data_IF_093588014753
#
_entry.id   IF_093588014753
#
_cell.length_a   1.000
_cell.length_b   1.000
_cell.length_c   1.000
_cell.angle_alpha   90.00
_cell.angle_beta   90.00
_cell.angle_gamma   90.00
#
_symmetry.space_group_name_H-M   'P 1'
#
loop_
_entity.id
_entity.type
_entity.pdbx_description
1 polymer ?
#
# COMPACT_ATOMS: atom_id res chain seq x y z
N UNK A 1 26.89 -15.53 -9.90
CA UNK A 1 27.55 -15.77 -11.03
C UNK A 1 26.10 -15.56 -12.53
N UNK A 2 25.82 -14.71 -12.81
CA UNK A 2 24.44 -14.53 -14.00
C UNK A 2 24.82 -12.55 -14.39
N UNK A 3 26.00 -12.60 -14.61
CA UNK A 3 26.21 -11.39 -15.99
C UNK A 3 26.97 -12.07 -16.89
N UNK A 4 26.95 -12.72 -17.52
CA UNK A 4 27.52 -13.32 -19.00
C UNK A 4 27.02 -12.26 -19.89
N UNK A 5 27.32 -11.14 -20.09
CA UNK A 5 27.01 -9.71 -21.14
C UNK A 5 26.73 -10.71 -22.28
N UNK A 6 25.57 -10.17 -22.52
CA UNK A 6 25.04 -10.42 -24.13
C UNK A 6 26.61 -8.92 -24.44
N UNK A 7 27.37 -9.26 -25.80
CA UNK A 7 28.45 -8.25 -25.81
C UNK A 7 28.03 -7.80 -26.82
N UNK A 8 26.36 -7.22 -27.00
CA UNK A 8 25.95 -6.01 -28.07
C UNK A 8 24.76 -5.10 -27.37
N UNK A 9 25.58 -4.10 -27.18
CA UNK A 9 25.11 -2.59 -25.80
C UNK A 9 23.70 -2.72 -26.59
N UNK A 10 23.36 -2.91 -27.66
CA UNK A 10 21.87 -2.61 -27.82
C UNK A 10 20.85 -3.09 -27.44
N UNK A 11 21.13 -4.60 -27.03
CA UNK A 11 20.29 -5.86 -26.49
C UNK A 11 20.44 -5.17 -25.03
N UNK A 12 21.21 -4.76 -24.40
CA UNK A 12 21.13 -3.97 -22.77
C UNK A 12 20.48 -3.11 -22.89
N UNK A 13 20.43 -2.25 -23.67
CA UNK A 13 19.66 -1.20 -23.88
C UNK A 13 17.93 -1.34 -24.52
N UNK A 14 17.81 -2.44 -25.31
CA UNK A 14 16.68 -3.00 -25.54
C UNK A 14 15.66 -3.34 -24.12
N UNK A 15 16.65 -4.12 -23.44
CA UNK A 15 16.10 -5.01 -22.06
C UNK A 15 15.96 -3.88 -21.15
N UNK A 16 16.02 -2.52 -21.00
CA UNK A 16 16.19 -1.45 -20.04
C UNK A 16 15.44 -0.97 -20.71
N UNK A 17 14.96 -0.76 -21.77
CA UNK A 17 13.48 -0.04 -22.04
C UNK A 17 12.45 -1.28 -22.33
N UNK A 18 12.38 -1.83 -21.84
CA UNK A 18 11.92 -3.48 -22.21
C UNK A 18 11.16 -3.19 -20.58
N UNK A 19 12.04 -3.42 -19.61
CA UNK A 19 11.92 -3.00 -18.28
C UNK A 19 11.30 -1.90 -17.81
N UNK A 20 11.65 -0.42 -18.34
CA UNK A 20 10.99 0.72 -17.67
C UNK A 20 9.51 0.55 -18.63
N UNK A 21 9.20 0.31 -19.66
CA UNK A 21 7.92 0.29 -20.58
C UNK A 21 7.18 -0.79 -19.52
N UNK A 22 7.57 -1.59 -19.04
CA UNK A 22 6.55 -2.53 -17.94
C UNK A 22 6.36 -2.18 -16.61
N UNK A 23 7.32 -1.09 -16.26
CA UNK A 23 7.11 -0.61 -15.12
C UNK A 23 6.13 0.19 -15.54
N UNK A 24 6.19 1.41 -16.17
CA UNK A 24 5.46 2.49 -16.53
C UNK A 24 3.81 1.97 -16.72
N UNK A 25 4.04 0.24 -17.11
CA UNK A 25 2.79 -0.10 -17.51
C UNK A 25 2.00 -0.22 -16.48
N UNK A 26 2.95 -1.21 -15.26
CA UNK A 26 1.96 -1.16 -14.10
C UNK A 26 2.18 0.11 -13.10
N UNK A 27 2.51 1.17 -12.67
CA UNK A 27 2.12 2.40 -12.77
C UNK A 27 1.07 2.51 -13.01
N UNK A 28 0.70 3.26 -14.43
CA UNK A 28 -0.47 3.58 -15.38
C UNK A 28 -1.75 2.85 -15.00
N UNK A 29 -1.41 1.19 -14.55
CA UNK A 29 -2.16 0.29 -14.38
C UNK A 29 -3.33 0.97 -13.15
N UNK A 30 -2.47 0.93 -12.18
CA UNK A 30 -2.09 1.16 -10.48
C UNK A 30 -3.47 2.60 -10.74
N UNK A 31 -2.75 3.19 -11.33
CA UNK A 31 -3.24 4.70 -11.08
C UNK A 31 -5.13 5.14 -11.81
N UNK A 32 -5.16 4.17 -12.74
CA UNK A 32 -6.17 3.43 -13.10
C UNK A 32 -7.61 3.13 -12.71
N UNK A 33 -6.53 2.33 -11.51
CA UNK A 33 -7.79 1.47 -10.98
C UNK A 33 -8.36 2.62 -9.87
N UNK A 34 -9.63 1.81 -9.70
CA UNK A 34 -10.18 2.75 -8.77
C UNK A 34 -10.43 2.13 -6.92
N UNK A 35 -10.01 0.93 -7.12
CA UNK A 35 -10.04 0.00 -6.12
C UNK A 35 -8.24 -0.85 -5.88
N UNK A 36 -7.76 -0.47 -4.79
CA UNK A 36 -6.65 -1.00 -4.37
C UNK A 36 -6.61 -2.16 -3.58
N UNK A 37 -7.76 -2.11 -2.52
CA UNK A 37 -8.06 -2.97 -1.43
C UNK A 37 -9.63 -3.35 -1.09
N UNK A 38 -10.04 -4.50 -0.67
CA UNK A 38 -10.86 -5.27 -0.30
C UNK A 38 -11.21 -4.84 1.41
N UNK A 39 -11.82 -4.65 2.07
CA UNK A 39 -12.29 -4.91 3.45
C UNK A 39 -12.84 -5.45 3.59
N UNK A 40 -12.81 -6.52 4.61
CA UNK A 40 -14.23 -7.43 4.84
C UNK A 40 -13.99 -7.56 6.52
N UNK A 41 -15.00 -7.77 7.25
CA UNK A 41 -15.07 -7.96 8.72
C UNK A 41 -15.55 -9.64 8.56
N UNK A 42 -14.62 -10.66 9.42
CA UNK A 42 -14.58 -11.99 9.75
C UNK A 42 -14.64 -12.15 11.11
N UNK A 43 -15.59 -12.53 11.70
CA UNK A 43 -16.23 -12.38 13.01
C UNK A 43 -15.70 -11.57 13.43
N UNK A 44 -14.34 -11.85 14.33
CA UNK A 44 -13.78 -10.76 15.10
C UNK A 44 -12.24 -9.77 14.30
N UNK A 45 -12.20 -10.27 13.19
CA UNK A 45 -10.86 -9.95 12.26
C UNK A 45 -11.33 -9.45 11.05
N UNK A 46 -10.86 -7.96 11.13
CA UNK A 46 -10.46 -7.59 9.75
C UNK A 46 -9.78 -7.90 8.88
N UNK A 47 -10.43 -8.11 7.63
CA UNK A 47 -9.95 -8.74 6.30
C UNK A 47 -9.24 -8.04 5.48
N UNK A 48 -8.14 -7.94 5.24
CA UNK A 48 -7.73 -6.50 3.81
C UNK A 48 -7.05 -7.41 2.70
N UNK A 49 -8.08 -7.78 1.52
CA UNK A 49 -7.56 -8.32 0.33
C UNK A 49 -6.93 -7.03 -0.60
N UNK A 50 -5.75 -7.08 -1.18
CA UNK A 50 -4.67 -6.22 -1.97
C UNK A 50 -5.68 -7.38 -3.13
N UNK A 51 -5.90 -6.26 -4.04
CA UNK A 51 -6.50 -5.57 -5.57
C UNK A 51 -5.69 -5.77 -6.72
N UNK A 52 -5.82 -5.61 -7.84
CA UNK A 52 -5.18 -5.15 -8.62
C UNK A 52 -3.96 -5.25 -8.97
N UNK A 53 -2.85 -4.31 -9.33
CA UNK A 53 -1.31 -4.24 -9.58
C UNK A 53 -0.87 -4.42 -7.96
N UNK A 54 -1.71 -3.93 -6.84
CA UNK A 54 -1.50 -4.05 -5.52
C UNK A 54 -0.87 -4.86 -5.06
N UNK A 55 -1.55 -6.29 -5.23
CA UNK A 55 -1.60 -7.50 -5.80
C UNK A 55 0.26 -8.42 -6.03
N UNK A 56 0.19 -7.39 -7.05
CA UNK A 56 1.76 -8.11 -7.56
C UNK A 56 2.98 -7.40 -6.92
N UNK A 57 2.76 -6.13 -6.90
CA UNK A 57 3.10 -5.01 -6.32
C UNK A 57 3.73 -5.42 -4.75
N UNK A 58 2.99 -5.77 -3.78
CA UNK A 58 3.14 -6.43 -2.52
C UNK A 58 3.41 -7.74 -2.69
N UNK A 59 4.41 -8.23 -1.52
CA UNK A 59 5.40 -9.04 -1.44
C UNK A 59 3.93 -9.86 -0.38
N UNK A 60 2.69 -9.71 0.32
CA UNK A 60 1.76 -10.21 0.81
C UNK A 60 0.53 -9.74 0.10
N UNK A 61 -0.26 -10.68 -0.18
CA UNK A 61 -1.67 -10.78 -1.13
C UNK A 61 -2.66 -10.35 0.17
N UNK A 62 -2.48 -10.14 1.71
CA UNK A 62 -3.47 -10.17 2.23
C UNK A 62 -2.65 -9.52 3.46
N UNK A 63 -3.66 -8.72 4.66
CA UNK A 63 -3.15 -8.15 5.19
C UNK A 63 -4.59 -8.33 6.54
N UNK A 64 -4.27 -8.95 7.79
CA UNK A 64 -5.10 -9.60 8.59
C UNK A 64 -4.94 -9.04 10.18
N UNK A 65 -5.72 -8.22 10.68
CA UNK A 65 -5.57 -7.71 11.97
C UNK A 65 -6.94 -7.70 13.10
N UNK A 66 -6.86 -7.86 14.36
CA UNK A 66 -8.08 -8.19 15.66
C UNK A 66 -8.70 -7.01 15.25
N UNK A 67 -10.44 -7.04 15.05
CA UNK A 67 -10.69 -5.63 15.32
C UNK A 67 -10.31 -4.69 16.48
N UNK A 68 -10.39 -5.75 17.45
CA UNK A 68 -10.06 -5.16 19.14
C UNK A 68 -8.91 -4.34 19.38
N UNK A 69 -8.03 -4.88 18.13
CA UNK A 69 -6.85 -4.29 18.38
C UNK A 69 -7.39 -3.30 17.45
N UNK A 70 -8.05 -2.20 17.13
CA UNK A 70 -8.30 -0.98 15.92
C UNK A 70 -9.08 -0.26 17.01
N UNK A 71 -7.60 0.80 17.20
CA UNK A 71 -8.09 1.71 18.32
C UNK A 71 -8.54 3.07 17.59
N UNK A 72 -8.68 3.54 16.07
CA UNK A 72 -9.32 4.63 15.63
C UNK A 72 -9.17 4.21 14.31
N UNK A 73 -10.17 4.62 13.14
CA UNK A 73 -10.72 4.27 11.81
C UNK A 73 -10.86 5.91 11.28
N UNK A 74 -9.81 6.23 10.47
CA UNK A 74 -10.10 8.21 9.94
C UNK A 74 -10.04 7.75 8.46
N UNK A 75 -11.19 8.35 7.54
CA UNK A 75 -10.62 8.83 6.12
C UNK A 75 -9.69 9.86 6.33
N UNK A 76 -8.88 9.67 5.11
CA UNK A 76 -7.45 10.63 5.22
C UNK A 76 -6.69 10.60 3.60
N UNK A 77 -8.56 11.71 3.30
CA UNK A 77 -7.75 11.75 1.93
C UNK A 77 -6.39 12.98 1.62
N UNK A 78 -5.93 12.40 0.46
CA UNK A 78 -4.39 13.01 -0.40
C UNK A 78 -3.83 12.77 0.55
N UNK A 79 -3.27 11.50 1.16
CA UNK A 79 -2.07 10.82 2.50
C UNK A 79 -1.05 11.50 2.26
N UNK A 80 -0.56 11.06 0.48
CA UNK A 80 0.61 11.22 0.06
C UNK A 80 0.96 13.20 0.22
N UNK A 81 0.19 13.82 0.52
CA UNK A 81 0.36 15.10 1.15
C UNK A 81 0.23 15.30 2.68
N UNK A 82 -0.39 14.98 2.93
CA UNK A 82 0.08 14.74 4.60
C UNK A 82 1.12 14.05 5.01
N UNK A 83 2.31 13.15 4.17
CA UNK A 83 2.45 11.99 4.51
C UNK A 83 3.99 12.67 5.08
N UNK A 84 4.75 13.71 5.02
CA UNK A 84 5.78 13.72 6.43
C UNK A 84 5.75 13.21 7.35
N UNK A 85 4.51 13.09 7.95
CA UNK A 85 4.84 11.68 9.88
C UNK A 85 5.09 10.65 9.55
N UNK A 86 4.58 10.00 8.61
CA UNK A 86 3.86 8.17 8.76
C UNK A 86 5.30 7.62 8.49
N UNK A 87 5.88 7.28 7.16
CA UNK A 87 7.29 6.29 6.83
C UNK A 87 8.48 7.30 6.38
N UNK A 88 9.38 6.47 6.79
CA UNK A 88 10.63 6.71 5.37
C UNK A 88 11.25 5.28 5.20
N UNK A 89 11.20 5.06 4.23
CA UNK A 89 11.85 3.74 3.50
C UNK A 89 13.22 3.64 3.62
N UNK A 90 13.43 2.53 3.91
CA UNK A 90 15.14 2.34 4.36
C UNK A 90 15.40 1.56 2.88
N UNK A 91 16.25 1.90 2.45
CA UNK A 91 16.82 1.26 0.98
C UNK A 91 16.60 1.78 -0.26
N UNK A 92 16.03 2.73 -0.80
CA UNK A 92 15.67 2.99 -2.42
C UNK A 92 15.92 4.61 -2.70
N UNK A 93 16.55 4.87 -3.61
CA UNK A 93 16.78 6.07 -4.61
C UNK A 93 15.35 6.93 -4.22
N UNK A 94 15.03 8.37 -3.79
CA UNK A 94 13.92 8.97 -3.42
C UNK A 94 13.17 8.89 -5.15
N UNK A 95 12.74 8.42 -5.59
CA UNK A 95 11.79 8.52 -6.35
C UNK A 95 10.68 9.26 -5.77
N UNK A 96 10.05 10.27 -7.06
CA UNK A 96 8.76 10.85 -6.45
C UNK A 96 7.61 9.75 -5.87
N UNK A 97 7.24 9.71 -4.83
CA UNK A 97 6.56 8.63 -3.99
C UNK A 97 5.13 8.68 -4.85
N UNK A 98 4.76 8.25 -6.00
CA UNK A 98 3.35 7.95 -6.68
C UNK A 98 2.56 6.92 -6.15
N UNK A 99 3.28 6.00 -5.51
CA UNK A 99 2.41 4.48 -4.77
C UNK A 99 3.24 4.17 -3.44
N UNK A 100 3.22 3.25 -2.73
CA UNK A 100 3.32 3.21 -1.54
C UNK A 100 2.57 2.06 -1.58
N UNK A 101 2.89 0.39 -1.56
CA UNK A 101 2.14 -0.62 -1.13
C UNK A 101 3.34 -1.73 -0.52
N UNK A 102 3.35 -2.26 0.70
CA UNK A 102 3.97 -2.96 1.69
C UNK A 102 4.28 -3.13 2.80
N UNK A 103 5.59 -2.83 3.95
CA UNK A 103 5.38 -3.00 4.97
C UNK A 103 6.54 -1.83 5.36
N UNK A 104 6.31 -0.71 5.57
CA UNK A 104 7.16 0.52 6.04
C UNK A 104 7.53 0.52 7.49
N UNK A 105 8.69 0.77 7.86
CA UNK A 105 8.78 1.33 9.16
C UNK A 105 8.66 2.81 9.47
N UNK A 106 7.73 2.94 10.74
CA UNK A 106 7.25 4.43 11.15
C UNK A 106 8.12 5.61 10.98
N UNK A 107 7.99 6.57 11.00
CA UNK A 107 8.55 7.70 11.23
C UNK A 107 8.88 7.85 12.11
N UNK A 108 9.95 7.97 13.14
CA UNK A 108 10.28 7.80 14.33
C UNK A 108 9.73 7.16 15.27
N UNK A 109 9.07 7.37 16.33
CA UNK A 109 8.49 6.78 17.39
C UNK A 109 7.03 6.13 16.87
N UNK A 110 6.64 6.37 15.84
CA UNK A 110 5.15 6.37 14.77
C UNK A 110 5.29 4.57 14.99
N UNK A 111 5.84 3.87 15.06
CA UNK A 111 5.78 2.50 15.07
C UNK A 111 5.50 1.59 13.46
N UNK A 112 5.86 0.19 13.54
CA UNK A 112 5.64 -0.68 11.96
C UNK A 112 4.09 -0.04 11.16
N UNK A 113 4.09 0.04 10.01
CA UNK A 113 2.93 0.30 9.01
C UNK A 113 2.81 -0.04 7.88
N UNK A 114 1.58 -0.79 7.88
CA UNK A 114 1.73 -1.42 6.21
C UNK A 114 0.66 0.02 5.17
N UNK A 115 0.91 -0.19 3.82
CA UNK A 115 0.52 0.59 3.16
C UNK A 115 0.38 -0.14 1.84
N UNK A 116 -1.19 0.13 1.55
CA UNK A 116 -1.41 -0.17 0.04
C UNK A 116 -2.07 1.11 -0.88
N UNK A 117 -1.31 2.33 -1.32
CA UNK A 117 -2.31 3.36 -1.56
C UNK A 117 -1.17 3.49 -3.48
N UNK A 118 -2.18 3.86 -3.94
CA UNK A 118 -1.52 4.12 -5.58
C UNK A 118 -1.65 5.81 -5.84
N UNK A 119 -2.34 6.56 -5.46
CA UNK A 119 -3.26 8.09 -5.46
C UNK A 119 -3.16 8.25 -3.86
N UNK A 120 -3.54 7.56 -3.00
CA UNK A 120 -3.55 8.16 -1.90
C UNK A 120 -4.66 9.01 -1.93
N UNK A 121 -6.29 9.60 -2.84
CA UNK A 121 -6.98 10.73 -2.79
C UNK A 121 -8.09 9.75 -1.46
N UNK A 122 -8.21 8.44 -1.57
CA UNK A 122 -9.51 8.29 -0.86
C UNK A 122 -9.20 6.93 0.66
N UNK A 123 -7.75 7.36 1.09
CA UNK A 123 -6.87 6.49 1.78
C UNK A 123 -8.09 6.37 2.92
N UNK A 124 -7.74 4.98 3.62
CA UNK A 124 -8.39 4.98 5.18
C UNK A 124 -7.49 4.68 6.02
N UNK A 125 -7.20 5.07 6.71
CA UNK A 125 -5.79 4.92 7.86
C UNK A 125 -6.58 4.54 9.19
N UNK A 126 -6.14 2.77 9.37
CA UNK A 126 -6.61 2.26 10.99
C UNK A 126 -5.47 2.71 11.75
N UNK A 127 -5.55 3.00 12.91
CA UNK A 127 -5.00 3.25 14.21
C UNK A 127 -5.10 1.98 14.69
N UNK A 128 -3.82 0.84 15.10
CA UNK A 128 -4.20 -0.34 15.93
C UNK A 128 -3.48 -0.19 16.77
N UNK A 129 -3.75 -1.62 17.62
CA UNK A 129 -2.65 -1.50 19.03
C UNK A 129 -2.72 -2.67 19.84
N UNK A 130 -1.57 -3.32 19.92
CA UNK A 130 -1.06 -4.71 20.23
C UNK A 130 -0.92 -5.73 18.86
N UNK A 131 -0.89 -5.01 18.04
CA UNK A 131 -0.47 -5.77 16.69
C UNK A 131 0.42 -5.06 15.97
N UNK A 132 0.93 -6.39 15.53
CA UNK A 132 2.36 -6.12 14.23
C UNK A 132 2.66 -4.50 13.69
N UNK A 133 1.17 -4.22 13.23
CA UNK A 133 1.23 -2.78 12.48
C UNK A 133 0.47 -1.98 13.81
N UNK A 134 1.02 -0.53 13.35
CA UNK A 134 0.93 0.73 14.44
C UNK A 134 0.01 1.61 13.27
N UNK A 135 -0.13 1.32 12.22
CA UNK A 135 -0.87 1.55 11.24
C UNK A 135 -1.10 0.99 10.28
N UNK A 136 -2.15 0.75 9.17
CA UNK A 136 -2.72 0.03 7.97
C UNK A 136 -3.19 1.91 7.29
N UNK A 137 -2.61 1.53 5.92
CA UNK A 137 -3.32 2.67 4.80
C UNK A 137 -3.56 1.96 3.66
N UNK A 138 -4.79 2.91 3.26
CA UNK A 138 -5.49 1.93 2.40
C UNK A 138 -6.07 2.35 1.54
N UNK A 139 -5.67 2.87 0.15
CA UNK A 139 -6.79 2.97 -0.72
C UNK A 139 -7.84 2.41 -1.05
N UNK A 140 -9.09 2.84 -0.98
CA UNK A 140 -10.68 2.08 -0.88
C UNK A 140 -11.12 2.67 -1.81
N UNK A 141 -12.49 2.23 -2.30
CA UNK A 141 -13.19 3.31 -3.68
C UNK A 141 -14.17 3.82 -2.25
N UNK A 142 -14.67 4.01 -1.78
CA UNK A 142 -15.47 4.47 -0.82
C UNK A 142 -14.68 4.70 0.97
N UNK A 143 -13.96 5.55 1.29
CA UNK A 143 -14.07 5.70 2.77
C UNK A 143 -15.04 5.73 3.13
N UNK A 144 -16.29 6.27 3.31
CA UNK A 144 -17.32 6.06 4.02
C UNK A 144 -18.41 5.06 4.24
N UNK A 145 -18.49 4.24 3.12
CA UNK A 145 -18.74 2.92 2.92
C UNK A 145 -17.84 1.82 4.14
N UNK A 146 -16.67 1.97 3.96
CA UNK A 146 -15.42 1.04 4.69
C UNK A 146 -15.70 1.54 6.38
N UNK A 147 -15.84 3.08 6.50
CA UNK A 147 -16.06 3.77 7.99
C UNK A 147 -17.36 3.10 8.73
N UNK A 148 -18.69 3.41 7.50
CA UNK A 148 -19.98 2.93 7.90
C UNK A 148 -20.21 0.77 8.17
N UNK A 149 -19.20 0.09 7.48
CA UNK A 149 -19.25 -0.74 7.70
C UNK A 149 -18.31 -0.84 9.24
N UNK A 150 -17.53 -0.56 9.32
CA UNK A 150 -16.82 -0.89 10.93
C UNK A 150 -18.15 -0.71 11.93
N UNK A 151 -18.50 0.82 12.14
CA UNK A 151 -19.52 1.44 12.33
C UNK A 151 -20.65 0.12 12.95
N UNK A 152 -20.52 -0.78 12.30
CA UNK A 152 -21.94 -1.76 12.55
C UNK A 152 -21.51 -2.90 13.88
N UNK A 153 -19.89 -2.99 13.99
CA UNK A 153 -19.23 -3.91 14.58
C UNK A 153 -18.73 -2.92 16.13
N UNK A 154 -19.08 -2.06 16.26
CA UNK A 154 -18.73 -0.82 17.53
C UNK A 154 -17.48 -0.19 17.09
N UNK A 155 -16.93 0.26 16.08
CA UNK A 155 -15.72 0.71 15.75
C UNK A 155 -16.52 2.22 15.28
#
# INVERSE_FOLDING_TARGET
MLLAATKDPLFGYILIAALLLFWAGIIAWGRSVATVCKIAVNRDLVVVSLCSPARILSLRKQVVFPLDSVVSVTSTPNIFSKEGSFSRRIGSVSLPTFFRVGSFKGFRDAGPAFWACFRGETAVTFELENDRYRYVVLDVNDPQEVIGLLKKYGI
#
